data_IF_670716080491
#
_entry.id   IF_670716080491
#
_cell.length_a   1.000
_cell.length_b   1.000
_cell.length_c   1.000
_cell.angle_alpha   90.00
_cell.angle_beta   90.00
_cell.angle_gamma   90.00
#
_symmetry.space_group_name_H-M   'P 1'
#
loop_
_entity.id
_entity.type
_entity.pdbx_description
1 polymer ?
#
# COMPACT_ATOMS: atom_id res chain seq x y z
N UNK A 1 -54.75 -47.02 -15.28
CA UNK A 1 -53.62 -47.26 -14.46
C UNK A 1 -52.25 -46.72 -15.29
N UNK A 2 -52.15 -45.80 -15.41
CA UNK A 2 -50.53 -45.29 -16.37
C UNK A 2 -50.15 -44.23 -15.56
N UNK A 3 -50.04 -43.68 -14.05
CA UNK A 3 -49.77 -42.75 -14.47
C UNK A 3 -49.22 -41.99 -13.14
N UNK A 4 -48.22 -42.73 -12.30
CA UNK A 4 -47.12 -42.58 -11.61
C UNK A 4 -45.77 -43.30 -11.78
N UNK A 5 -45.55 -42.73 -12.86
CA UNK A 5 -43.59 -42.51 -13.25
C UNK A 5 -43.34 -41.35 -13.25
N UNK A 6 -43.79 -40.48 -13.98
CA UNK A 6 -43.89 -38.89 -14.24
C UNK A 6 -43.44 -38.21 -12.32
N UNK A 7 -44.44 -38.56 -11.95
CA UNK A 7 -44.64 -38.08 -10.41
C UNK A 7 -44.12 -38.51 -9.89
N UNK A 8 -43.59 -39.86 -9.19
CA UNK A 8 -42.85 -40.44 -8.60
C UNK A 8 -41.07 -39.72 -9.17
N UNK A 9 -40.70 -40.22 -9.97
CA UNK A 9 -39.49 -38.96 -10.50
C UNK A 9 -39.57 -37.54 -10.23
N UNK A 10 -40.71 -37.07 -10.26
CA UNK A 10 -40.50 -35.75 -10.05
C UNK A 10 -40.44 -35.50 -8.09
N UNK A 11 -41.08 -36.86 -7.48
CA UNK A 11 -40.85 -36.34 -5.75
C UNK A 11 -39.69 -37.02 -5.76
N UNK A 12 -38.96 -38.16 -6.35
CA UNK A 12 -37.55 -38.21 -6.30
C UNK A 12 -36.37 -36.93 -6.57
N UNK A 13 -36.86 -36.45 -7.57
CA UNK A 13 -35.80 -35.42 -8.18
C UNK A 13 -35.86 -34.15 -7.44
N UNK A 14 -37.30 -34.00 -6.80
CA UNK A 14 -37.83 -32.62 -5.77
C UNK A 14 -36.70 -32.81 -4.37
N UNK A 15 -36.83 -34.17 -3.95
CA UNK A 15 -35.79 -34.28 -2.74
C UNK A 15 -34.68 -34.77 -3.22
N UNK A 16 -34.02 -35.04 -3.84
CA UNK A 16 -32.73 -34.91 -4.74
C UNK A 16 -31.76 -33.26 -4.86
N UNK A 17 -32.91 -32.86 -5.50
CA UNK A 17 -32.49 -31.42 -5.21
C UNK A 17 -32.73 -30.57 -4.23
N UNK A 18 -33.54 -30.76 -3.33
CA UNK A 18 -33.08 -30.26 -2.12
C UNK A 18 -32.11 -31.00 -1.31
N UNK A 19 -32.18 -31.97 -1.28
CA UNK A 19 -30.48 -32.57 -0.46
C UNK A 19 -29.29 -31.77 -1.23
N UNK A 20 -29.51 -31.37 -2.45
CA UNK A 20 -28.44 -30.56 -3.30
C UNK A 20 -27.94 -29.65 -3.21
N UNK A 21 -29.69 -28.76 -3.08
CA UNK A 21 -29.63 -27.25 -2.57
C UNK A 21 -29.03 -27.09 -1.32
N UNK A 22 -29.24 -27.75 0.09
CA UNK A 22 -28.93 -28.07 1.11
C UNK A 22 -27.76 -27.97 1.19
N UNK A 23 -26.60 -28.98 0.38
CA UNK A 23 -25.61 -29.52 0.57
C UNK A 23 -24.61 -28.36 0.02
N UNK A 24 -24.97 -27.54 -1.32
CA UNK A 24 -24.85 -26.66 -1.49
C UNK A 24 -24.37 -25.28 -0.88
N UNK A 25 -25.25 -24.99 -0.09
CA UNK A 25 -25.80 -23.75 0.79
C UNK A 25 -25.29 -23.85 2.12
N UNK A 26 -24.53 -25.11 2.61
CA UNK A 26 -24.10 -25.47 3.48
C UNK A 26 -22.10 -25.45 3.27
N UNK A 27 -22.12 -25.73 1.91
CA UNK A 27 -20.56 -25.60 1.30
C UNK A 27 -20.34 -24.04 1.02
N UNK A 28 -21.27 -23.47 0.55
CA UNK A 28 -21.07 -21.98 0.21
C UNK A 28 -21.01 -21.28 1.32
N UNK A 29 -21.87 -21.33 2.25
CA UNK A 29 -21.28 -21.10 3.89
C UNK A 29 -20.19 -21.19 4.37
N UNK A 30 -19.65 -22.68 4.65
CA UNK A 30 -18.32 -23.17 5.03
C UNK A 30 -17.10 -22.33 4.17
N UNK A 31 -17.18 -22.34 2.87
CA UNK A 31 -16.20 -21.56 2.26
C UNK A 31 -16.51 -19.87 1.97
N UNK A 32 -17.34 -19.11 2.63
CA UNK A 32 -17.64 -18.08 3.04
C UNK A 32 -16.94 -17.39 4.34
N UNK A 33 -16.88 -18.51 5.61
CA UNK A 33 -16.19 -18.62 6.37
C UNK A 33 -14.94 -18.81 6.49
N UNK A 34 -14.55 -19.69 5.55
CA UNK A 34 -12.89 -20.17 5.36
C UNK A 34 -12.33 -19.30 4.87
N UNK A 35 -12.57 -18.21 3.46
CA UNK A 35 -12.31 -16.94 2.69
C UNK A 35 -12.16 -16.01 3.70
N UNK A 36 -13.45 -15.63 4.60
CA UNK A 36 -13.65 -14.45 5.51
C UNK A 36 -12.22 -14.69 6.47
N UNK A 37 -11.89 -16.02 7.06
CA UNK A 37 -11.43 -16.16 8.40
C UNK A 37 -9.47 -16.03 7.55
N UNK A 38 -9.24 -16.16 6.25
CA UNK A 38 -8.07 -16.11 5.32
C UNK A 38 -7.91 -14.59 5.08
N UNK A 39 -8.62 -13.74 5.21
CA UNK A 39 -8.93 -12.32 4.67
C UNK A 39 -8.46 -11.44 5.90
N UNK A 40 -9.39 -12.27 7.41
CA UNK A 40 -8.66 -11.20 8.39
C UNK A 40 -7.33 -11.87 8.79
N UNK A 41 -6.99 -12.90 8.63
CA UNK A 41 -5.02 -13.69 8.91
C UNK A 41 -4.72 -13.02 7.93
N UNK A 42 -4.70 -12.91 6.45
CA UNK A 42 -3.92 -11.64 5.92
C UNK A 42 -3.79 -10.96 6.04
N UNK A 43 -4.55 -9.71 6.42
CA UNK A 43 -4.95 -8.83 6.84
C UNK A 43 -4.06 -8.20 8.21
N UNK A 44 -4.44 -9.00 8.91
CA UNK A 44 -3.90 -8.91 10.56
C UNK A 44 -1.71 -9.24 10.16
N UNK A 45 -1.69 -10.37 9.48
CA UNK A 45 -0.17 -10.16 9.34
C UNK A 45 0.28 -9.20 8.35
N UNK A 46 -0.15 -8.62 7.22
CA UNK A 46 0.18 -7.56 7.10
C UNK A 46 0.01 -6.00 7.58
N UNK A 47 -0.60 -5.99 8.56
CA UNK A 47 -0.82 -5.29 9.44
C UNK A 47 0.33 -5.20 10.55
N UNK A 48 0.68 -6.64 10.99
CA UNK A 48 2.09 -6.63 12.12
C UNK A 48 3.01 -6.28 10.93
N UNK A 49 3.20 -7.20 9.50
CA UNK A 49 4.40 -6.17 8.95
C UNK A 49 4.54 -5.26 8.64
N UNK A 50 3.57 -4.58 8.25
CA UNK A 50 3.88 -2.96 8.49
C UNK A 50 4.03 -1.99 9.63
N UNK A 51 3.44 -2.59 10.35
CA UNK A 51 3.66 -2.25 11.84
C UNK A 51 5.25 -2.06 12.38
N UNK A 52 5.54 -3.89 12.10
CA UNK A 52 7.10 -3.81 12.36
C UNK A 52 8.11 -3.24 11.81
N UNK A 53 7.57 -3.29 10.68
CA UNK A 53 8.25 -2.81 9.37
C UNK A 53 8.93 -1.13 9.21
N UNK A 54 7.47 -0.51 9.59
CA UNK A 54 7.44 0.98 9.38
C UNK A 54 6.79 2.06 10.70
N UNK A 55 5.92 1.20 11.31
CA UNK A 55 5.88 1.47 13.02
C UNK A 55 6.79 1.80 13.67
N UNK A 56 7.82 0.63 13.98
CA UNK A 56 8.81 1.13 14.68
C UNK A 56 9.74 2.34 13.85
N UNK A 57 9.79 2.26 13.18
CA UNK A 57 10.93 3.60 12.00
C UNK A 57 9.67 4.85 12.81
N UNK A 58 8.43 4.90 12.89
CA UNK A 58 7.70 6.21 12.83
C UNK A 58 7.47 6.08 14.34
N UNK A 59 7.62 5.51 14.88
CA UNK A 59 7.75 5.41 16.61
C UNK A 59 8.94 5.83 17.00
N UNK A 60 9.82 5.13 16.58
CA UNK A 60 11.42 6.10 16.36
C UNK A 60 12.02 7.78 16.10
N UNK A 61 10.92 7.48 14.93
CA UNK A 61 11.15 9.03 14.48
C UNK A 61 10.44 9.92 15.56
N UNK A 62 9.10 9.81 16.16
CA UNK A 62 8.37 9.90 17.45
C UNK A 62 8.90 10.37 18.45
N UNK A 63 9.12 9.47 18.92
CA UNK A 63 10.26 9.18 20.28
C UNK A 63 11.69 10.64 20.09
N UNK A 64 12.42 10.63 18.84
CA UNK A 64 13.44 11.22 18.67
C UNK A 64 12.88 12.90 18.10
N UNK A 65 11.84 13.21 17.63
CA UNK A 65 11.40 14.00 17.13
C UNK A 65 11.67 15.18 18.56
N UNK A 66 11.91 15.24 19.72
CA UNK A 66 12.02 16.03 20.84
C UNK A 66 13.62 16.64 20.52
N UNK A 67 14.64 16.02 19.77
CA UNK A 67 15.95 16.41 20.23
C UNK A 67 16.37 17.51 18.43
N UNK A 68 16.13 18.95 18.85
CA UNK A 68 16.49 19.68 17.85
C UNK A 68 18.00 19.02 16.58
N UNK A 69 17.05 19.24 15.42
CA UNK A 69 18.41 18.89 14.23
C UNK A 69 18.99 20.06 14.43
N UNK A 70 18.97 20.90 14.26
CA UNK A 70 19.64 22.01 13.72
C UNK A 70 18.83 23.44 14.81
N UNK A 71 19.69 23.82 15.60
CA UNK A 71 19.54 25.25 16.17
C UNK A 71 19.80 26.42 14.50
N UNK A 72 18.39 26.71 14.64
CA UNK A 72 18.64 27.86 13.58
C UNK A 72 19.00 28.94 14.54
N UNK A 73 20.36 30.30 14.35
CA UNK A 73 20.26 31.56 15.15
C UNK A 73 18.84 32.57 15.01
N UNK A 74 18.50 32.55 16.09
CA UNK A 74 17.37 34.07 16.07
C UNK A 74 17.18 35.14 14.62
N UNK A 75 16.30 34.77 13.74
CA UNK A 75 16.12 36.13 13.20
C UNK A 75 16.45 35.63 11.70
N UNK A 76 16.95 34.75 10.92
CA UNK A 76 17.40 34.51 10.10
C UNK A 76 16.00 34.08 9.29
N UNK A 77 14.90 33.68 9.39
CA UNK A 77 13.91 33.33 8.69
C UNK A 77 12.72 33.78 9.29
N UNK A 78 11.74 34.57 8.66
CA UNK A 78 10.37 34.74 8.80
C UNK A 78 9.29 34.05 9.65
N UNK A 79 8.66 34.61 10.93
CA UNK A 79 8.02 33.87 11.80
C UNK A 79 7.22 32.74 10.82
N UNK A 80 6.73 33.04 9.72
CA UNK A 80 5.52 31.75 9.26
C UNK A 80 6.47 30.73 8.60
N UNK A 81 7.43 31.37 8.08
CA UNK A 81 8.56 29.85 7.50
C UNK A 81 8.72 28.61 8.88
N UNK A 82 9.18 29.90 9.90
CA UNK A 82 10.25 28.65 11.13
C UNK A 82 8.68 27.82 11.84
N UNK A 83 7.96 28.69 11.92
CA UNK A 83 6.02 27.93 12.40
C UNK A 83 5.91 26.84 11.15
N UNK A 84 6.22 26.83 10.31
CA UNK A 84 5.79 25.52 9.35
C UNK A 84 6.77 24.20 9.54
N UNK A 85 7.92 24.96 9.48
CA UNK A 85 9.51 24.05 9.76
C UNK A 85 9.24 22.77 10.99
N UNK A 86 8.93 24.10 12.20
CA UNK A 86 8.34 23.62 13.47
C UNK A 86 7.25 22.31 13.71
N UNK A 87 6.71 22.73 12.96
CA UNK A 87 5.03 21.57 12.78
C UNK A 87 5.83 19.86 12.47
N UNK A 88 5.13 18.94 13.45
CA UNK A 88 4.59 18.87 14.49
C UNK A 88 4.62 18.80 15.62
N UNK A 89 6.06 19.27 15.94
CA UNK A 89 6.56 18.32 17.31
C UNK A 89 8.31 19.02 17.52
N UNK A 90 8.40 19.99 16.75
CA UNK A 90 10.08 21.18 17.39
C UNK A 90 9.83 22.00 17.81
N UNK A 91 10.77 22.34 19.00
CA UNK A 91 10.05 23.78 19.73
C UNK A 91 11.04 24.49 18.48
N UNK A 92 10.20 26.08 18.85
CA UNK A 92 10.13 27.17 17.79
C UNK A 92 11.67 27.29 17.51
N UNK A 93 12.28 27.01 16.19
CA UNK A 93 13.53 27.49 15.98
C UNK A 93 14.59 26.55 15.32
N UNK A 94 13.99 25.31 15.54
CA UNK A 94 14.45 23.99 15.05
C UNK A 94 13.35 23.54 13.84
N UNK A 95 13.93 22.89 13.14
CA UNK A 95 13.53 22.03 11.79
C UNK A 95 12.89 20.56 12.50
N UNK A 96 11.56 20.49 12.47
CA UNK A 96 11.05 18.92 12.39
C UNK A 96 11.56 17.84 11.56
N UNK A 97 12.25 16.45 12.54
CA UNK A 97 12.95 15.38 12.25
C UNK A 97 11.89 15.36 11.09
N UNK A 98 10.53 15.01 10.95
CA UNK A 98 9.82 14.63 10.12
C UNK A 98 9.62 15.39 8.33
N UNK A 99 10.05 16.73 8.71
CA UNK A 99 10.11 17.33 7.69
C UNK A 99 11.47 17.41 7.18
N UNK A 100 12.41 17.15 7.75
CA UNK A 100 13.62 17.05 7.39
C UNK A 100 13.53 15.20 6.39
N UNK A 101 13.21 14.53 6.96
CA UNK A 101 13.03 13.27 6.45
C UNK A 101 11.99 12.83 5.54
N UNK A 102 11.23 14.30 5.10
CA UNK A 102 10.63 13.92 4.00
C UNK A 102 11.20 14.76 2.66
N UNK A 103 11.92 16.27 3.25
CA UNK A 103 12.78 16.59 2.54
C UNK A 103 14.08 15.40 1.78
N UNK A 104 14.41 14.83 2.50
CA UNK A 104 15.68 14.13 2.43
C UNK A 104 15.01 12.64 1.36
N UNK A 105 13.77 12.27 1.86
CA UNK A 105 13.01 11.60 0.87
C UNK A 105 12.56 11.72 -0.62
N UNK A 106 12.44 13.25 -0.78
CA UNK A 106 11.66 13.68 -1.91
C UNK A 106 13.13 14.05 -2.77
N UNK A 107 14.23 14.18 -2.00
CA UNK A 107 15.74 14.60 -2.91
C UNK A 107 16.56 13.16 -3.76
N UNK A 108 16.29 11.90 -2.86
CA UNK A 108 16.66 10.91 -3.35
C UNK A 108 15.98 10.63 -4.34
N UNK A 109 14.69 10.74 -4.21
CA UNK A 109 13.33 10.29 -4.78
C UNK A 109 13.38 10.87 -6.79
N UNK A 110 13.74 12.50 -6.22
CA UNK A 110 13.54 13.54 -7.53
C UNK A 110 15.36 12.99 -8.25
N UNK A 111 16.11 12.84 -7.24
CA UNK A 111 17.62 12.37 -7.91
C UNK A 111 17.92 10.87 -8.85
N UNK A 112 17.06 9.91 -8.17
CA UNK A 112 16.35 8.43 -8.95
C UNK A 112 15.91 9.27 -10.20
N UNK A 113 14.96 9.92 -10.35
CA UNK A 113 14.06 10.05 -11.16
C UNK A 113 15.10 10.92 -12.18
N UNK A 114 15.83 11.55 -11.87
CA UNK A 114 16.54 12.33 -13.05
C UNK A 114 17.52 10.86 -13.12
N UNK A 115 18.39 10.43 -12.29
CA UNK A 115 19.58 9.38 -13.27
C UNK A 115 18.72 8.20 -14.04
N UNK A 116 17.26 7.95 -13.66
CA UNK A 116 16.42 6.74 -14.50
C UNK A 116 16.04 7.15 -15.81
N UNK A 117 15.89 9.29 -16.01
CA UNK A 117 15.76 9.36 -16.94
C UNK A 117 17.25 9.79 -17.85
N UNK A 118 18.22 10.37 -17.32
CA UNK A 118 18.75 9.90 -18.19
C UNK A 118 20.05 8.69 -18.54
N UNK A 119 19.61 7.88 -18.27
CA UNK A 119 20.26 6.81 -18.56
C UNK A 119 18.76 5.56 -19.13
N UNK A 120 17.60 6.15 -19.64
CA UNK A 120 16.68 6.09 -20.54
C UNK A 120 16.99 7.35 -21.56
N UNK A 121 17.39 7.91 -21.48
CA UNK A 121 17.92 9.55 -22.50
C UNK A 121 19.09 9.06 -23.42
N UNK A 122 19.83 8.00 -22.64
CA UNK A 122 21.28 7.66 -23.25
C UNK A 122 20.99 6.42 -23.81
N UNK A 123 20.13 5.14 -23.37
CA UNK A 123 19.37 4.09 -24.18
C UNK A 123 18.55 4.42 -25.85
N UNK A 124 18.19 5.28 -25.49
CA UNK A 124 17.37 6.34 -26.58
C UNK A 124 18.30 6.70 -27.88
N UNK A 125 19.10 7.22 -27.24
CA UNK A 125 20.61 7.84 -28.06
C UNK A 125 21.61 6.75 -28.91
N UNK A 126 21.47 5.84 -28.10
CA UNK A 126 22.60 4.93 -28.11
C UNK A 126 21.54 3.78 -28.78
N UNK A 127 20.36 3.83 -29.63
CA UNK A 127 19.88 3.30 -30.72
C UNK A 127 19.39 4.21 -31.86
N UNK A 128 19.70 5.17 -31.54
CA UNK A 128 19.71 6.17 -33.01
C UNK A 128 20.63 6.61 -33.67
N UNK A 129 21.98 5.72 -33.99
CA UNK A 129 23.05 6.06 -35.09
C UNK A 129 22.84 4.51 -35.79
N UNK A 130 21.68 4.27 -36.17
CA UNK A 130 21.70 2.90 -37.57
C UNK A 130 20.91 3.90 -38.65
N UNK A 131 19.88 5.11 -38.97
CA UNK A 131 19.70 5.64 -39.68
C UNK A 131 20.44 7.31 -40.16
N UNK A 132 21.90 7.19 -41.00
CA UNK A 132 22.42 7.53 -42.02
C UNK A 132 22.98 6.54 -42.95
N UNK A 133 23.03 6.45 -44.04
CA UNK A 133 23.14 6.67 -45.67
C UNK A 133 22.68 5.61 -46.32
N UNK A 134 22.54 6.48 -47.52
CA UNK A 134 21.76 5.82 -48.70
C UNK A 134 20.05 6.58 -49.16
N UNK A 135 20.30 7.09 -49.52
CA UNK A 135 20.63 7.51 -50.96
C UNK A 135 20.43 8.68 -51.70
#
# INVERSE_FOLDING_TARGET
MNNTSSQDEFAKWAKLRRKHDKTMEEYEAINKQLSSQKTSFDWGVKIVRWFGTSGLKFFLQFWYSKTPVFHLPEGWLPYYVAWVLSFPRAPMGSVSIQIWSNVCATAITTMAEVVTAVLLQRATTAAAPAAKKTQ
#
